data_IF_550510386024
#
_entry.id   IF_550510386024
#
_cell.length_a   1.000
_cell.length_b   1.000
_cell.length_c   1.000
_cell.angle_alpha   90.00
_cell.angle_beta   90.00
_cell.angle_gamma   90.00
#
_symmetry.space_group_name_H-M   'P 1'
#
loop_
_entity.id
_entity.type
_entity.pdbx_description
1 polymer ?
#
# COMPACT_ATOMS: atom_id res chain seq x y z
N UNK A 1 24.24 3.73 22.23
CA UNK A 1 23.80 3.47 23.27
C UNK A 1 23.52 1.83 23.66
N UNK A 2 23.91 1.48 24.72
CA UNK A 2 24.66 0.04 25.26
C UNK A 2 23.52 -0.12 26.26
N UNK A 3 23.06 -1.35 25.45
CA UNK A 3 22.12 -1.82 26.69
C UNK A 3 21.05 -1.84 27.45
N UNK A 4 19.46 -2.34 27.22
CA UNK A 4 19.35 -3.48 28.54
C UNK A 4 18.60 -4.67 27.95
N UNK A 5 19.16 -5.89 28.34
CA UNK A 5 18.19 -7.01 28.39
C UNK A 5 16.95 -7.23 29.66
N UNK A 6 16.48 -7.64 29.40
CA UNK A 6 15.47 -8.27 30.85
C UNK A 6 14.91 -9.74 30.54
N UNK A 7 15.84 -10.85 30.77
CA UNK A 7 15.02 -11.73 31.06
C UNK A 7 14.74 -11.89 32.77
N UNK A 8 13.63 -12.69 32.84
CA UNK A 8 12.83 -12.70 33.88
C UNK A 8 11.77 -14.23 33.52
N UNK A 9 12.53 -15.27 33.78
CA UNK A 9 11.72 -16.36 34.37
C UNK A 9 11.18 -16.68 36.02
N UNK A 10 9.71 -16.20 35.42
CA UNK A 10 9.54 -16.67 37.01
C UNK A 10 8.58 -17.74 36.59
N UNK A 11 8.52 -19.29 37.05
CA UNK A 11 7.73 -20.33 36.39
C UNK A 11 7.15 -20.44 37.77
N UNK A 12 6.14 -20.19 38.17
CA UNK A 12 4.88 -20.44 39.22
C UNK A 12 3.80 -20.69 38.86
N UNK A 13 2.86 -21.26 37.91
CA UNK A 13 1.71 -21.39 37.81
C UNK A 13 1.20 -22.60 36.54
N UNK A 14 0.89 -23.86 37.34
CA UNK A 14 0.44 -25.10 36.80
C UNK A 14 -0.48 -25.09 36.57
N UNK A 15 -0.72 -24.83 35.29
CA UNK A 15 -1.08 -24.78 34.31
C UNK A 15 -1.73 -27.00 33.87
N UNK A 16 -3.00 -26.88 34.72
CA UNK A 16 -2.92 -28.07 34.29
C UNK A 16 -4.02 -27.84 33.00
N UNK A 17 -3.84 -28.71 32.00
CA UNK A 17 -4.35 -28.41 30.54
C UNK A 17 -5.27 -29.34 30.30
N UNK A 18 -6.91 -28.97 30.58
CA UNK A 18 -7.87 -29.90 29.91
C UNK A 18 -8.92 -29.06 29.30
N UNK A 19 -8.92 -29.16 27.62
CA UNK A 19 -9.32 -28.18 26.97
C UNK A 19 -10.65 -28.82 26.61
N UNK A 20 -11.87 -29.11 26.95
CA UNK A 20 -13.22 -28.83 26.25
C UNK A 20 -13.25 -27.43 26.02
N UNK A 21 -13.46 -27.02 24.98
CA UNK A 21 -13.64 -25.26 24.30
C UNK A 21 -12.16 -24.56 24.83
N UNK A 22 -11.33 -24.41 24.97
CA UNK A 22 -9.90 -23.43 25.35
C UNK A 22 -10.44 -21.88 26.10
N UNK A 23 -11.34 -22.33 27.15
CA UNK A 23 -11.41 -21.36 28.10
C UNK A 23 -10.50 -22.14 29.07
N UNK A 24 -9.56 -21.69 29.54
CA UNK A 24 -8.14 -21.99 30.34
C UNK A 24 -9.21 -21.49 31.93
N UNK A 25 -9.90 -22.64 32.71
CA UNK A 25 -10.19 -22.02 33.99
C UNK A 25 -9.18 -21.65 35.21
N UNK A 26 -8.67 -20.75 35.39
CA UNK A 26 -7.55 -20.34 36.20
C UNK A 26 -8.22 -20.21 37.47
N UNK A 27 -7.99 -20.75 38.78
CA UNK A 27 -8.53 -20.33 39.79
C UNK A 27 -7.54 -19.81 40.60
N UNK A 28 -8.45 -18.40 40.51
CA UNK A 28 -7.46 -17.21 41.14
C UNK A 28 -6.96 -17.53 42.23
N UNK A 29 -5.68 -16.60 42.70
CA UNK A 29 -5.20 -16.73 44.04
C UNK A 29 -6.01 -15.99 45.04
N UNK A 30 -6.32 -16.28 46.41
CA UNK A 30 -6.76 -15.93 47.09
C UNK A 30 -5.45 -14.50 48.10
N UNK A 31 -6.22 -13.76 48.38
CA UNK A 31 -5.51 -12.74 48.87
C UNK A 31 -5.64 -12.42 50.22
N UNK A 32 -5.27 -12.81 51.34
CA UNK A 32 -5.68 -12.42 52.72
C UNK A 32 -5.45 -11.06 53.13
N UNK A 33 -6.01 -10.22 53.09
CA UNK A 33 -6.24 -8.55 53.19
C UNK A 33 -5.87 -8.46 54.71
N UNK A 34 -4.84 -8.22 55.12
CA UNK A 34 -3.88 -7.98 56.38
C UNK A 34 -4.55 -6.72 57.00
N UNK A 35 -5.26 -5.55 56.33
CA UNK A 35 -5.79 -4.42 56.55
C UNK A 35 -7.39 -4.20 57.07
N UNK A 36 -8.10 -5.52 56.78
CA UNK A 36 -9.72 -5.95 57.30
C UNK A 36 -10.09 -6.08 58.87
N UNK A 37 -9.46 -5.53 59.98
CA UNK A 37 -9.33 -5.85 61.14
C UNK A 37 -10.71 -5.90 61.39
N UNK A 38 -11.67 -6.67 61.88
CA UNK A 38 -12.74 -6.54 62.30
C UNK A 38 -13.93 -8.00 62.48
N UNK A 39 -13.82 -8.59 63.16
CA UNK A 39 -15.34 -9.48 63.53
C UNK A 39 -16.20 -8.10 63.68
N UNK A 40 -17.03 -8.04 62.97
CA UNK A 40 -18.13 -7.01 62.62
C UNK A 40 -19.57 -7.34 64.23
N UNK A 41 -19.43 -6.51 64.88
CA UNK A 41 -20.35 -6.96 66.52
C UNK A 41 -21.61 -6.03 66.08
N UNK A 42 -21.54 -5.40 65.21
CA UNK A 42 -22.69 -4.54 64.70
C UNK A 42 -23.60 -5.24 63.88
N UNK A 43 -25.04 -5.76 65.06
CA UNK A 43 -26.29 -6.79 64.63
C UNK A 43 -26.10 -7.97 63.96
N UNK A 44 -25.85 -8.69 65.35
CA UNK A 44 -26.56 -9.94 65.65
C UNK A 44 -26.94 -11.16 64.20
N UNK A 45 -26.95 -11.04 63.38
CA UNK A 45 -26.93 -11.83 61.75
C UNK A 45 -26.25 -13.08 62.57
N UNK A 46 -26.36 -14.26 63.13
CA UNK A 46 -25.84 -15.45 63.37
C UNK A 46 -26.23 -16.36 61.79
N UNK A 47 -25.32 -17.29 62.01
CA UNK A 47 -25.73 -17.83 60.33
C UNK A 47 -27.04 -18.78 61.38
N UNK A 48 -28.14 -18.91 60.36
CA UNK A 48 -29.31 -19.73 60.34
C UNK A 48 -29.18 -20.88 60.67
N UNK A 49 -28.21 -21.75 60.76
CA UNK A 49 -27.85 -23.41 60.56
C UNK A 49 -26.62 -23.67 61.60
N UNK A 50 -25.83 -22.69 62.17
CA UNK A 50 -24.85 -23.10 62.91
C UNK A 50 -24.71 -22.48 63.97
N UNK A 51 -25.82 -21.11 64.35
CA UNK A 51 -25.90 -19.90 65.88
C UNK A 51 -24.88 -19.26 65.59
N UNK A 52 -23.67 -19.63 65.00
CA UNK A 52 -22.13 -18.77 65.19
C UNK A 52 -22.10 -17.26 64.64
N UNK A 53 -21.56 -16.21 64.62
CA UNK A 53 -21.66 -15.04 63.70
C UNK A 53 -20.70 -15.28 62.73
N UNK A 54 -21.13 -15.03 61.33
CA UNK A 54 -20.33 -15.10 60.10
C UNK A 54 -18.85 -14.62 60.04
N UNK A 55 -17.61 -14.84 59.39
CA UNK A 55 -16.98 -14.39 59.30
C UNK A 55 -16.53 -14.01 58.12
N UNK A 56 -16.02 -12.75 57.75
CA UNK A 56 -15.84 -12.05 56.95
C UNK A 56 -14.68 -12.57 55.55
N UNK A 57 -14.80 -13.60 55.00
CA UNK A 57 -13.94 -14.06 53.53
C UNK A 57 -13.71 -12.89 52.68
N UNK A 58 -12.87 -12.72 52.10
CA UNK A 58 -12.03 -12.06 50.77
C UNK A 58 -12.39 -12.08 49.94
N UNK A 59 -12.60 -11.17 49.01
CA UNK A 59 -13.20 -11.21 47.12
C UNK A 59 -12.09 -11.72 46.15
N UNK A 60 -12.38 -12.05 44.92
CA UNK A 60 -11.45 -12.55 44.32
C UNK A 60 -10.73 -11.40 43.25
N UNK A 61 -9.91 -10.74 42.62
CA UNK A 61 -8.91 -10.34 41.69
C UNK A 61 -10.01 -9.27 40.63
N UNK A 62 -10.13 -10.39 40.41
CA UNK A 62 -10.85 -10.40 38.50
C UNK A 62 -12.18 -10.48 38.52
N UNK A 63 -13.23 -10.73 39.10
CA UNK A 63 -14.70 -11.16 39.09
C UNK A 63 -15.58 -9.19 39.05
N UNK A 64 -15.67 -8.57 38.54
CA UNK A 64 -16.21 -7.03 38.83
C UNK A 64 -17.11 -7.15 39.33
N UNK A 65 -17.71 -8.14 39.94
CA UNK A 65 -19.10 -8.09 41.20
C UNK A 65 -18.50 -6.89 42.36
N UNK A 66 -17.61 -6.69 43.02
CA UNK A 66 -16.57 -5.92 44.08
C UNK A 66 -17.72 -6.02 45.45
N UNK A 67 -18.36 -7.45 45.48
CA UNK A 67 -19.03 -8.06 46.66
C UNK A 67 -18.79 -8.26 47.48
N UNK A 68 -18.71 -8.10 48.68
CA UNK A 68 -17.79 -8.89 49.49
C UNK A 68 -19.23 -9.32 50.28
N UNK A 69 -18.91 -11.01 50.70
CA UNK A 69 -19.86 -11.46 50.99
C UNK A 69 -19.46 -12.15 52.64
N UNK A 70 -20.56 -12.74 53.53
CA UNK A 70 -20.59 -13.05 54.77
C UNK A 70 -20.15 -14.34 54.41
N UNK A 71 -19.78 -15.47 55.42
CA UNK A 71 -19.83 -16.85 54.95
C UNK A 71 -19.60 -17.51 56.27
N UNK A 72 -20.73 -18.54 56.43
CA UNK A 72 -20.06 -19.46 58.33
C UNK A 72 -18.84 -19.92 57.94
N UNK A 73 -17.99 -19.72 58.62
CA UNK A 73 -16.81 -20.69 58.83
C UNK A 73 -16.67 -21.92 59.69
N UNK A 74 -17.87 -22.79 59.26
CA UNK A 74 -18.41 -24.08 59.81
C UNK A 74 -18.39 -24.87 58.26
N UNK A 75 -17.36 -25.50 57.95
CA UNK A 75 -17.44 -27.06 56.58
C UNK A 75 -18.67 -27.49 56.85
N UNK A 76 -19.58 -27.09 56.23
CA UNK A 76 -20.75 -27.84 55.57
C UNK A 76 -20.43 -29.72 55.39
N UNK A 77 -20.37 -30.51 56.42
CA UNK A 77 -20.30 -31.65 55.87
C UNK A 77 -21.51 -31.83 55.22
N UNK A 78 -22.09 -31.20 54.15
CA UNK A 78 -22.67 -32.11 53.44
C UNK A 78 -22.84 -33.97 53.38
N UNK A 79 -23.05 -34.70 53.48
CA UNK A 79 -23.06 -35.83 53.20
C UNK A 79 -24.01 -35.86 52.70
N UNK A 80 -23.73 -35.98 50.75
CA UNK A 80 -24.55 -36.08 49.94
C UNK A 80 -25.88 -37.42 50.04
N UNK A 81 -26.43 -37.53 50.60
CA UNK A 81 -27.64 -38.54 50.82
C UNK A 81 -27.77 -39.27 48.90
N UNK A 82 -27.21 -39.65 48.71
CA UNK A 82 -26.88 -40.86 47.20
C UNK A 82 -28.61 -41.39 47.57
N UNK A 83 -29.53 -41.26 48.30
CA UNK A 83 -31.15 -41.56 48.42
C UNK A 83 -31.71 -41.85 46.88
N UNK A 84 -31.18 -40.90 46.14
CA UNK A 84 -31.69 -40.30 44.65
C UNK A 84 -31.22 -41.21 43.60
N UNK A 85 -30.23 -41.82 43.89
CA UNK A 85 -29.85 -42.67 42.60
C UNK A 85 -30.29 -44.20 42.87
N UNK A 86 -31.74 -44.62 43.08
CA UNK A 86 -32.06 -45.38 43.01
C UNK A 86 -32.57 -45.43 41.55
N UNK A 87 -31.88 -46.40 41.09
CA UNK A 87 -32.07 -46.88 38.96
C UNK A 87 -32.94 -47.66 39.21
N UNK A 88 -33.98 -48.02 38.74
CA UNK A 88 -35.21 -47.81 38.25
C UNK A 88 -34.94 -48.53 37.09
N UNK A 89 -34.69 -50.20 36.94
CA UNK A 89 -34.12 -51.07 35.71
C UNK A 89 -35.38 -51.02 34.93
N UNK A 90 -36.23 -50.09 34.68
CA UNK A 90 -37.52 -49.79 33.97
C UNK A 90 -37.01 -48.78 32.72
N UNK A 91 -36.17 -48.03 32.55
CA UNK A 91 -35.34 -47.21 31.67
C UNK A 91 -34.18 -47.61 31.27
N UNK A 92 -33.64 -48.33 30.77
CA UNK A 92 -32.44 -48.98 30.50
C UNK A 92 -32.42 -48.84 28.73
N UNK A 93 -33.45 -49.66 28.27
CA UNK A 93 -33.97 -49.38 26.86
C UNK A 93 -34.20 -47.96 26.42
N UNK A 94 -34.52 -47.23 27.25
CA UNK A 94 -34.79 -45.82 26.17
C UNK A 94 -33.62 -44.79 26.67
N UNK A 95 -32.80 -45.05 27.83
CA UNK A 95 -31.61 -44.58 27.59
C UNK A 95 -30.39 -45.01 26.55
N UNK A 96 -30.50 -46.36 26.38
CA UNK A 96 -29.56 -46.96 25.22
C UNK A 96 -30.05 -46.41 23.79
N UNK A 97 -31.29 -46.71 23.95
CA UNK A 97 -31.76 -45.80 22.03
C UNK A 97 -31.54 -44.10 21.83
N UNK A 98 -31.71 -43.73 23.13
CA UNK A 98 -30.60 -41.97 22.87
C UNK A 98 -29.43 -41.83 22.68
N UNK A 99 -28.68 -43.10 23.47
CA UNK A 99 -27.16 -42.64 23.45
C UNK A 99 -26.40 -43.32 21.79
N UNK A 100 -27.70 -44.46 20.92
CA UNK A 100 -26.95 -44.64 19.71
C UNK A 100 -27.36 -43.54 19.17
N UNK A 101 -28.50 -42.58 19.31
CA UNK A 101 -28.77 -42.04 18.21
C UNK A 101 -27.59 -40.88 18.34
N UNK A 102 -27.08 -40.57 19.68
CA UNK A 102 -26.15 -39.63 19.90
C UNK A 102 -25.15 -39.93 19.08
N UNK A 103 -24.46 -41.40 19.43
CA UNK A 103 -23.21 -41.46 18.86
C UNK A 103 -23.27 -41.60 16.96
N UNK A 104 -24.51 -41.65 16.37
CA UNK A 104 -24.25 -41.25 15.04
C UNK A 104 -24.03 -40.10 14.59
N UNK A 105 -24.92 -39.48 15.58
CA UNK A 105 -24.73 -37.72 15.41
C UNK A 105 -23.45 -37.12 15.53
N UNK A 106 -22.74 -37.60 16.87
CA UNK A 106 -20.99 -37.30 16.58
C UNK A 106 -20.49 -38.08 15.44
N UNK A 107 -20.56 -39.17 14.92
CA UNK A 107 -19.57 -39.64 14.07
C UNK A 107 -19.86 -39.01 12.88
N UNK A 108 -21.17 -38.24 12.67
CA UNK A 108 -21.46 -37.48 11.21
C UNK A 108 -20.73 -35.98 11.65
N UNK A 109 -21.23 -35.42 12.68
CA UNK A 109 -20.17 -34.63 13.11
C UNK A 109 -18.94 -34.51 13.10
N UNK A 110 -18.36 -35.22 13.27
CA UNK A 110 -17.07 -35.46 12.98
C UNK A 110 -16.32 -35.90 11.71
N UNK A 111 -16.87 -36.02 10.72
CA UNK A 111 -16.84 -36.39 9.31
C UNK A 111 -17.30 -34.71 9.06
N UNK A 112 -18.02 -34.48 9.30
CA UNK A 112 -18.55 -32.47 8.91
C UNK A 112 -16.96 -31.77 9.18
N UNK A 113 -16.43 -32.06 10.86
CA UNK A 113 -15.33 -31.17 10.84
C UNK A 113 -13.95 -31.66 10.39
N UNK A 114 -13.90 -33.13 9.54
CA UNK A 114 -12.76 -33.41 9.07
C UNK A 114 -13.15 -32.51 7.73
N UNK A 115 -14.60 -32.50 7.06
CA UNK A 115 -14.19 -32.14 6.02
C UNK A 115 -13.95 -30.31 5.76
N UNK A 116 -14.44 -29.83 6.52
CA UNK A 116 -14.20 -28.31 7.37
C UNK A 116 -12.94 -28.34 7.05
N UNK A 117 -11.98 -28.68 8.28
CA UNK A 117 -10.32 -28.50 7.92
C UNK A 117 -10.10 -29.16 6.53
N UNK A 118 -10.21 -29.81 5.76
CA UNK A 118 -9.49 -29.60 4.54
C UNK A 118 -9.77 -28.79 3.60
N UNK A 119 -11.40 -28.13 3.73
CA UNK A 119 -11.53 -26.72 3.05
C UNK A 119 -10.61 -25.16 4.18
N UNK A 120 -10.97 -25.26 5.12
CA UNK A 120 -9.40 -24.52 5.57
C UNK A 120 -8.39 -24.26 4.86
N UNK A 121 -8.09 -25.96 4.80
CA UNK A 121 -6.55 -25.71 4.48
C UNK A 121 -6.07 -25.42 2.67
N UNK A 122 -7.35 -25.99 2.39
CA UNK A 122 -6.95 -25.59 0.82
C UNK A 122 -7.15 -24.38 0.79
N UNK A 123 -8.10 -23.17 1.61
CA UNK A 123 -8.10 -21.94 2.04
C UNK A 123 -7.57 -21.07 2.10
N UNK A 124 -6.26 -21.66 2.94
CA UNK A 124 -4.65 -21.49 3.16
C UNK A 124 -4.01 -20.90 2.34
N UNK A 125 -3.95 -22.60 1.87
CA UNK A 125 -2.78 -22.15 0.78
C UNK A 125 -2.97 -21.36 -0.72
N UNK A 126 -4.36 -21.36 -1.07
CA UNK A 126 -4.93 -20.31 -1.87
C UNK A 126 -4.76 -18.68 -1.99
N UNK A 127 -5.11 -18.25 -0.29
CA UNK A 127 -4.58 -17.02 -0.28
C UNK A 127 -3.43 -16.43 0.05
N UNK A 128 -2.79 -17.39 0.41
CA UNK A 128 -0.56 -17.37 0.03
C UNK A 128 -0.42 -17.21 -1.06
N UNK A 129 -1.08 -18.48 -1.82
CA UNK A 129 -0.25 -18.29 -3.56
C UNK A 129 -1.02 -16.87 -3.77
N UNK A 130 -2.41 -16.03 -3.66
CA UNK A 130 -2.63 -15.06 -4.22
C UNK A 130 -1.97 -14.37 -3.50
N UNK A 131 -1.55 -14.26 -2.22
CA UNK A 131 -0.65 -13.32 -1.73
C UNK A 131 1.01 -13.15 -2.55
N UNK A 132 1.50 -14.46 -3.18
CA UNK A 132 2.57 -14.53 -3.43
C UNK A 132 2.30 -13.59 -4.87
N UNK A 133 1.26 -13.98 -5.45
CA UNK A 133 1.05 -13.38 -7.19
C UNK A 133 1.15 -11.50 -6.82
N UNK A 134 0.24 -11.13 -6.42
CA UNK A 134 -0.39 -9.80 -6.19
C UNK A 134 1.16 -9.00 -5.85
N UNK A 135 2.10 -9.41 -4.59
CA UNK A 135 3.47 -8.86 -4.78
C UNK A 135 4.28 -9.04 -5.79
N UNK A 136 4.32 -10.17 -6.88
CA UNK A 136 5.01 -10.06 -7.54
C UNK A 136 4.96 -9.26 -8.49
N UNK A 137 3.49 -9.48 -8.97
CA UNK A 137 3.04 -8.23 -10.24
C UNK A 137 3.22 -7.04 -9.10
N UNK A 138 3.03 -6.79 -8.47
CA UNK A 138 3.28 -5.44 -7.97
C UNK A 138 4.72 -4.46 -8.00
N UNK A 139 5.98 -5.53 -7.22
CA UNK A 139 6.93 -5.45 -7.88
C UNK A 139 7.58 -5.21 -9.36
N UNK A 140 6.99 -5.82 -10.46
CA UNK A 140 7.03 -5.83 -11.54
C UNK A 140 6.53 -4.58 -12.18
N UNK A 141 5.48 -4.01 -11.73
CA UNK A 141 4.86 -2.92 -12.17
C UNK A 141 5.75 -1.50 -11.65
N UNK A 142 6.00 -1.90 -10.54
CA UNK A 142 7.01 -0.54 -10.24
C UNK A 142 8.52 -0.53 -11.09
N UNK A 143 8.72 -1.43 -11.26
CA UNK A 143 10.35 -1.41 -11.70
C UNK A 143 9.98 -1.05 -13.63
N UNK A 144 9.16 -1.60 -14.30
CA UNK A 144 8.62 -1.38 -15.43
C UNK A 144 7.95 0.30 -15.15
N UNK A 145 7.32 0.66 -14.11
CA UNK A 145 7.46 2.40 -14.18
C UNK A 145 8.11 3.05 -14.29
N UNK A 146 9.17 2.53 -13.14
CA UNK A 146 10.88 3.59 -13.23
C UNK A 146 11.30 3.67 -14.54
N UNK A 147 11.30 2.60 -15.72
CA UNK A 147 12.23 2.02 -16.54
C UNK A 147 11.43 3.55 -17.66
N UNK A 148 10.06 3.19 -17.67
CA UNK A 148 9.30 4.32 -18.52
C UNK A 148 9.74 5.93 -18.35
N UNK A 149 9.51 5.75 -16.90
CA UNK A 149 9.87 7.11 -16.13
C UNK A 149 11.11 7.91 -16.93
N UNK A 150 12.18 6.54 -16.45
CA UNK A 150 13.87 7.05 -16.93
C UNK A 150 13.64 7.16 -19.17
N UNK A 151 12.98 6.45 -19.65
CA UNK A 151 13.00 6.68 -20.89
C UNK A 151 12.46 7.98 -21.67
N UNK A 152 11.08 8.54 -20.92
CA UNK A 152 10.33 9.59 -20.88
C UNK A 152 11.10 10.44 -20.99
N UNK A 153 12.26 10.42 -19.54
CA UNK A 153 13.06 12.00 -19.68
C UNK A 153 14.69 11.77 -19.75
N UNK A 154 14.24 10.70 -20.87
CA UNK A 154 15.42 11.28 -22.00
C UNK A 154 15.28 11.14 -23.26
N UNK A 155 13.79 10.60 -23.62
CA UNK A 155 13.11 11.39 -24.87
C UNK A 155 12.64 13.11 -24.74
N UNK A 156 12.33 13.59 -23.55
CA UNK A 156 12.33 14.75 -23.60
C UNK A 156 13.43 15.33 -23.72
N UNK A 157 14.67 15.17 -23.10
CA UNK A 157 15.69 16.05 -22.93
C UNK A 157 16.56 15.90 -24.86
N UNK A 158 16.03 14.69 -25.72
CA UNK A 158 16.09 14.84 -27.05
C UNK A 158 15.31 15.44 -27.85
N UNK A 159 13.74 15.74 -27.79
CA UNK A 159 12.99 16.42 -28.08
C UNK A 159 13.69 18.04 -28.23
N UNK A 160 13.77 18.55 -26.87
CA UNK A 160 14.75 20.07 -26.86
C UNK A 160 16.21 20.20 -27.31
N UNK A 161 16.39 18.94 -27.20
CA UNK A 161 17.61 19.77 -28.26
C UNK A 161 17.42 19.75 -29.59
N UNK A 162 16.73 18.49 -30.58
CA UNK A 162 15.81 18.67 -31.59
C UNK A 162 15.35 20.09 -31.77
N UNK A 163 14.27 20.54 -30.78
CA UNK A 163 13.57 21.90 -30.91
C UNK A 163 15.11 23.08 -31.40
N UNK A 164 16.01 22.96 -29.98
CA UNK A 164 16.79 23.94 -30.11
C UNK A 164 17.56 23.82 -31.90
N UNK A 165 17.82 22.94 -32.18
CA UNK A 165 18.40 22.95 -33.46
C UNK A 165 17.74 23.16 -34.51
N UNK A 166 16.43 22.78 -34.18
CA UNK A 166 15.27 23.66 -35.30
C UNK A 166 15.02 24.92 -35.71
N UNK A 167 15.22 26.12 -34.37
CA UNK A 167 15.40 27.35 -34.23
C UNK A 167 16.55 27.74 -35.14
N UNK A 168 17.85 26.94 -34.48
CA UNK A 168 18.41 27.83 -35.46
C UNK A 168 19.17 27.74 -36.48
N UNK A 169 18.42 26.64 -37.13
CA UNK A 169 18.34 26.75 -38.81
C UNK A 169 16.56 27.18 -39.21
N UNK A 170 16.15 27.63 -38.47
CA UNK A 170 15.23 29.07 -39.05
C UNK A 170 15.53 30.10 -39.08
N UNK A 171 16.39 30.11 -37.73
CA UNK A 171 17.45 31.67 -37.91
C UNK A 171 18.20 31.94 -39.36
N UNK A 172 19.11 30.50 -39.50
CA UNK A 172 20.04 30.81 -40.44
C UNK A 172 19.31 31.13 -42.14
N UNK A 173 17.99 30.43 -42.21
CA UNK A 173 17.04 30.36 -43.01
C UNK A 173 16.67 31.86 -43.33
N UNK A 174 16.39 32.72 -42.28
CA UNK A 174 15.81 33.39 -42.52
C UNK A 174 17.24 35.22 -42.43
N UNK A 175 18.36 34.70 -42.44
CA UNK A 175 19.30 35.63 -42.63
C UNK A 175 19.86 35.40 -44.14
N UNK A 176 19.88 34.10 -44.49
CA UNK A 176 19.70 33.39 -45.78
C UNK A 176 19.13 34.08 -46.85
N UNK A 177 17.70 34.45 -46.54
CA UNK A 177 16.94 34.91 -47.49
C UNK A 177 17.19 36.34 -47.74
N UNK A 178 17.61 37.12 -46.43
CA UNK A 178 18.19 38.47 -46.56
C UNK A 178 18.85 39.03 -47.47
N UNK A 179 20.32 37.69 -47.37
CA UNK A 179 21.15 38.13 -48.27
C UNK A 179 21.01 37.70 -49.89
N UNK A 180 20.39 36.75 -50.09
CA UNK A 180 19.64 36.69 -51.39
C UNK A 180 18.59 37.87 -51.89
N UNK A 181 17.87 38.22 -50.83
CA UNK A 181 17.32 39.70 -51.51
C UNK A 181 18.38 40.77 -51.80
N UNK A 182 19.39 41.21 -51.32
CA UNK A 182 20.24 42.08 -51.10
C UNK A 182 20.77 41.77 -52.23
N UNK A 183 21.72 40.32 -52.86
CA UNK A 183 22.24 40.00 -54.07
C UNK A 183 20.95 40.47 -55.19
N UNK A 184 19.83 40.02 -55.09
CA UNK A 184 18.98 40.17 -56.36
C UNK A 184 18.72 41.96 -56.62
N UNK A 185 18.29 42.84 -55.28
CA UNK A 185 18.87 44.24 -55.49
C UNK A 185 20.18 44.66 -56.03
N UNK A 186 21.47 43.85 -56.20
CA UNK A 186 22.56 44.24 -56.65
C UNK A 186 22.77 43.79 -58.17
N UNK A 187 22.06 42.63 -58.27
CA UNK A 187 21.97 42.54 -60.04
C UNK A 187 21.07 43.50 -60.56
N UNK A 188 19.91 43.91 -59.81
CA UNK A 188 19.30 44.67 -60.81
C UNK A 188 19.54 45.74 -60.93
N UNK A 189 20.55 46.59 -60.23
CA UNK A 189 21.21 47.72 -59.98
C UNK A 189 22.72 47.62 -61.49
N UNK A 190 23.21 46.39 -61.37
CA UNK A 190 24.00 46.33 -62.13
C UNK A 190 23.63 45.89 -63.84
N UNK A 191 22.30 45.45 -63.96
CA UNK A 191 21.51 45.29 -65.54
C UNK A 191 21.06 47.06 -65.58
N UNK A 192 20.94 47.71 -64.69
CA UNK A 192 20.18 49.13 -65.07
C UNK A 192 21.57 50.25 -65.89
N UNK A 193 22.70 49.87 -64.76
CA UNK A 193 23.91 50.40 -65.51
C UNK A 193 24.62 50.09 -66.17
N UNK A 194 24.47 48.92 -66.58
CA UNK A 194 25.16 47.67 -67.96
C UNK A 194 24.07 48.73 -69.13
N UNK A 195 22.43 48.56 -69.19
CA UNK A 195 21.65 48.92 -69.80
C UNK A 195 22.08 50.43 -70.55
N UNK A 196 22.50 51.39 -69.38
CA UNK A 196 22.88 53.08 -69.36
C UNK A 196 24.41 52.94 -70.24
N UNK A 197 25.50 52.40 -70.25
CA UNK A 197 26.22 52.01 -70.80
C UNK A 197 26.05 51.73 -71.88
N UNK A 198 25.39 50.49 -72.53
CA UNK A 198 24.75 50.32 -73.97
C UNK A 198 24.27 51.68 -74.21
N UNK A 199 23.82 52.32 -73.91
CA UNK A 199 23.29 53.56 -74.28
C UNK A 199 24.51 54.75 -74.45
N UNK A 200 24.86 54.78 -73.88
CA UNK A 200 26.46 55.57 -73.92
C UNK A 200 26.99 55.14 -74.95
N UNK A 201 27.65 54.25 -75.26
CA UNK A 201 28.11 54.03 -76.53
C UNK A 201 27.68 54.00 -77.71
N UNK A 202 26.14 53.32 -77.61
CA UNK A 202 25.22 53.60 -79.11
C UNK A 202 25.34 55.42 -79.24
N UNK A 203 25.61 56.43 -78.08
CA UNK A 203 26.24 57.65 -78.59
C UNK A 203 27.00 58.11 -79.12
N UNK A 204 28.33 57.08 -78.23
CA UNK A 204 29.32 57.51 -79.03
C UNK A 204 29.34 57.35 -80.50
N UNK A 205 29.18 55.78 -80.50
CA UNK A 205 29.52 55.37 -81.90
C UNK A 205 29.06 55.95 -83.02
N UNK A 206 28.04 56.79 -82.66
CA UNK A 206 27.14 57.49 -83.62
C UNK A 206 27.71 59.15 -83.69
N UNK A 207 28.53 59.49 -82.85
CA UNK A 207 29.33 60.68 -83.06
C UNK A 207 30.76 60.16 -83.85
N UNK A 208 31.43 58.90 -83.48
CA UNK A 208 32.71 58.88 -84.45
C UNK A 208 31.99 58.41 -86.05
N UNK A 209 31.48 58.08 -86.27
CA UNK A 209 30.61 57.68 -87.59
C UNK A 209 30.64 59.33 -88.46
N UNK A 210 29.59 59.84 -87.98
CA UNK A 210 29.87 61.60 -88.05
C UNK A 210 31.07 62.49 -88.51
N UNK A 211 31.69 61.97 -87.62
CA UNK A 211 33.30 62.71 -87.84
C UNK A 211 33.84 62.09 -88.36
N UNK A 212 33.82 60.54 -88.82
CA UNK A 212 34.55 59.60 -89.85
C UNK A 212 34.15 60.99 -91.63
N UNK A 213 32.66 60.95 -91.41
CA UNK A 213 32.26 61.27 -92.84
C UNK A 213 32.83 63.34 -92.83
N UNK A 214 32.91 63.84 -91.68
CA UNK A 214 33.49 65.01 -91.73
C UNK A 214 34.79 65.02 -92.27
N UNK A 215 35.92 64.12 -91.57
CA UNK A 215 37.03 63.37 -92.21
C UNK A 215 37.56 63.40 -93.56
N UNK A 216 36.22 62.63 -94.14
CA UNK A 216 36.73 62.24 -95.75
C UNK A 216 36.36 63.53 -96.47
N UNK A 217 35.12 64.43 -95.97
CA UNK A 217 35.07 65.93 -96.61
C UNK A 217 36.63 66.40 -96.28
N UNK A 218 36.97 66.47 -95.75
CA UNK A 218 38.11 67.92 -95.73
C UNK A 218 39.35 66.83 -96.33
N UNK A 219 39.28 65.48 -96.60
CA UNK A 219 40.36 64.49 -97.43
C UNK A 219 39.91 65.34 -98.51
N UNK A 220 38.94 65.08 -99.39
CA UNK A 220 38.48 65.09 -100.22
C UNK A 220 38.62 66.84 -100.84
N UNK A 221 38.66 67.55 -100.14
CA UNK A 221 39.22 68.82 -100.44
C UNK A 221 40.61 69.28 -100.49
N UNK A 222 41.17 68.63 -99.67
CA UNK A 222 42.68 68.40 -99.63
C UNK A 222 43.55 67.99 -100.96
N UNK A 223 42.79 67.04 -101.14
CA UNK A 223 42.79 66.17 -101.92
C UNK A 223 42.38 66.68 -104.12
N UNK A 224 42.05 66.96 -104.07
CA UNK A 224 41.35 67.62 -105.38
C UNK A 224 42.05 69.45 -105.45
#
# INVERSE_FOLDING_TARGET
MVYEDESSDDLSSLDISSSFNGMMYRIPASIDDKDYMGIDNSALDVCSEHGLPPERHVAFEEFETCRRFLVCAQPEERVMDLSYLKVNAHGAESSSAAMSVMKSEIEKKEEEIMEVKGKYSVLMNLAEAQGRVIRTQKANHLKEKEKLSEENYNLKVQVDKLTNYEEKLNDDIVVLNLHIDGLKKGIENLIKHKDELKLQIADQLNAVEKNQEKLKMIRDILDG
#
